data_IF_036424481407
#
_entry.id   IF_036424481407
#
_cell.length_a   1.000
_cell.length_b   1.000
_cell.length_c   1.000
_cell.angle_alpha   90.00
_cell.angle_beta   90.00
_cell.angle_gamma   90.00
#
_symmetry.space_group_name_H-M   'P 1'
#
loop_
_entity.id
_entity.type
_entity.pdbx_description
1 polymer ?
#
# COMPACT_ATOMS: atom_id res chain seq x y z
N UNK A 1 15.08 39.51 10.67
CA UNK A 1 14.48 39.08 9.66
C UNK A 1 14.53 37.39 9.08
N UNK A 2 16.13 36.63 9.62
CA UNK A 2 16.28 35.21 9.05
C UNK A 2 15.84 34.41 9.46
N UNK A 3 15.81 35.09 11.45
CA UNK A 3 15.09 34.16 12.42
C UNK A 3 13.55 34.14 12.71
N UNK A 4 13.16 35.13 11.87
CA UNK A 4 11.78 35.45 12.14
C UNK A 4 10.94 34.46 11.04
N UNK A 5 11.67 34.41 9.88
CA UNK A 5 11.78 33.57 8.70
C UNK A 5 11.59 32.68 8.71
N UNK A 6 12.25 31.75 9.76
CA UNK A 6 12.32 30.20 9.97
C UNK A 6 11.22 29.80 10.69
N UNK A 7 11.01 30.64 11.96
CA UNK A 7 9.97 30.54 12.83
C UNK A 7 8.56 30.69 12.16
N UNK A 8 8.55 31.64 11.34
CA UNK A 8 7.21 31.51 10.40
C UNK A 8 7.20 30.30 9.90
N UNK A 9 7.79 29.66 8.69
CA UNK A 9 7.99 28.39 7.55
C UNK A 9 8.29 27.50 9.11
N UNK A 10 8.68 26.93 9.90
CA UNK A 10 8.37 26.00 11.32
C UNK A 10 6.72 25.85 11.72
N UNK A 11 6.60 27.12 11.76
CA UNK A 11 4.84 26.97 12.13
C UNK A 11 3.75 26.92 10.99
N UNK A 12 4.26 26.34 9.74
CA UNK A 12 3.18 26.21 8.50
C UNK A 12 3.48 24.90 8.28
N UNK A 13 4.81 24.10 8.71
CA UNK A 13 4.44 22.66 8.32
C UNK A 13 3.44 21.75 9.55
N UNK A 14 3.03 21.99 10.68
CA UNK A 14 2.02 21.01 11.17
C UNK A 14 0.98 20.87 10.42
N UNK A 15 0.46 21.49 9.85
CA UNK A 15 -1.10 21.91 9.26
C UNK A 15 -1.50 21.35 8.54
N UNK A 16 -0.82 20.36 7.59
CA UNK A 16 -1.01 19.36 6.58
C UNK A 16 -0.56 17.93 7.43
N UNK A 17 -0.50 17.87 8.40
CA UNK A 17 -0.25 16.37 8.87
C UNK A 17 -1.33 14.98 8.78
N UNK A 18 -1.63 14.80 7.76
CA UNK A 18 -2.27 13.42 7.78
C UNK A 18 -1.93 12.25 7.81
N UNK A 19 -1.32 11.46 8.66
CA UNK A 19 -1.11 9.75 9.27
C UNK A 19 -1.52 9.51 8.52
N UNK A 20 -2.04 9.11 7.32
CA UNK A 20 -2.65 7.95 6.86
C UNK A 20 -2.38 6.69 6.24
N UNK A 21 -0.59 6.84 6.09
CA UNK A 21 0.18 6.35 5.04
C UNK A 21 0.69 4.75 5.52
N UNK A 22 -0.59 4.47 6.93
CA UNK A 22 -0.14 2.78 7.33
C UNK A 22 -0.30 1.87 6.39
N UNK A 23 -1.08 1.95 5.24
CA UNK A 23 -1.38 0.62 3.98
C UNK A 23 -0.51 1.11 2.75
N UNK A 24 0.28 1.63 2.52
CA UNK A 24 1.41 2.04 1.92
C UNK A 24 2.53 0.69 2.48
N UNK A 25 3.18 0.76 1.25
CA UNK A 25 4.52 -0.35 1.98
C UNK A 25 5.61 0.48 2.33
N UNK A 26 6.66 0.53 3.34
CA UNK A 26 7.82 1.14 3.28
C UNK A 26 8.69 1.49 2.62
N UNK A 27 8.52 0.50 1.46
CA UNK A 27 9.80 -0.20 0.91
C UNK A 27 8.99 -0.44 -0.84
N UNK A 28 10.22 -0.53 -1.98
CA UNK A 28 9.84 -1.32 -3.18
C UNK A 28 10.81 -2.21 -3.47
N UNK A 29 10.48 -3.58 -3.57
CA UNK A 29 11.65 -4.16 -3.95
C UNK A 29 12.42 -4.77 -2.76
N UNK A 30 13.23 -5.89 -3.70
CA UNK A 30 13.99 -6.73 -2.37
C UNK A 30 14.75 -5.80 -1.31
N UNK A 31 15.97 -4.85 -2.46
CA UNK A 31 16.94 -4.04 -2.00
C UNK A 31 16.04 -3.12 -0.73
N UNK A 32 15.50 -2.27 -1.38
CA UNK A 32 14.69 -1.47 -1.08
C UNK A 32 14.17 -1.59 0.44
N UNK A 33 13.20 -2.65 0.42
CA UNK A 33 12.61 -3.09 1.66
C UNK A 33 13.32 -3.69 2.66
N UNK A 34 14.59 -4.31 2.43
CA UNK A 34 15.22 -4.73 3.40
C UNK A 34 16.37 -3.24 3.97
N UNK A 35 16.15 -2.55 3.57
CA UNK A 35 16.36 -1.12 4.34
C UNK A 35 15.52 -0.14 4.66
N UNK A 36 13.89 -1.15 5.12
CA UNK A 36 13.19 -0.57 5.40
C UNK A 36 12.49 0.53 4.30
N UNK A 37 12.91 1.18 3.09
CA UNK A 37 12.59 1.77 2.14
C UNK A 37 13.36 3.21 2.25
N UNK A 38 14.66 2.94 2.92
CA UNK A 38 15.95 4.14 2.94
C UNK A 38 16.16 4.25 1.46
N UNK A 39 16.01 4.94 0.48
CA UNK A 39 16.53 5.35 -0.32
C UNK A 39 16.35 6.89 -1.22
N UNK A 40 15.52 7.66 -0.51
CA UNK A 40 14.81 8.83 -0.89
C UNK A 40 16.22 9.72 -0.92
N UNK A 41 17.35 9.90 -0.19
CA UNK A 41 18.56 10.76 -0.05
C UNK A 41 19.66 10.01 -1.52
N UNK A 42 19.86 8.94 -1.56
CA UNK A 42 20.71 7.92 -1.87
C UNK A 42 20.01 6.76 -2.44
N UNK A 43 19.81 6.68 -3.65
CA UNK A 43 18.85 5.45 -4.11
C UNK A 43 20.23 4.27 -4.33
N UNK A 44 19.92 3.33 -3.37
CA UNK A 44 20.60 1.65 -4.12
C UNK A 44 20.32 0.78 -5.17
N UNK A 45 19.22 0.67 -5.64
CA UNK A 45 18.80 0.26 -6.51
C UNK A 45 17.47 1.46 -7.30
N UNK A 46 17.12 0.65 -8.51
CA UNK A 46 16.55 1.46 -9.25
C UNK A 46 14.99 1.60 -8.80
N UNK A 47 14.24 0.51 -8.29
CA UNK A 47 13.37 0.57 -7.05
C UNK A 47 13.11 1.69 -6.07
N UNK A 48 14.06 1.76 -5.30
CA UNK A 48 13.89 2.81 -4.36
C UNK A 48 13.77 4.19 -5.28
N UNK A 49 14.86 4.05 -5.96
CA UNK A 49 14.66 5.69 -6.93
C UNK A 49 13.43 6.03 -7.84
N UNK A 50 12.97 5.32 -8.15
CA UNK A 50 11.41 5.38 -9.06
C UNK A 50 10.24 5.77 -7.93
N UNK A 51 10.35 5.02 -6.77
CA UNK A 51 9.32 5.17 -5.99
C UNK A 51 9.57 6.38 -5.14
N UNK A 52 10.67 7.04 -4.78
CA UNK A 52 10.98 7.81 -3.62
C UNK A 52 11.66 9.45 -3.96
N UNK A 53 12.45 9.10 -5.13
CA UNK A 53 12.96 9.99 -5.58
C UNK A 53 13.18 10.15 -6.96
N UNK A 54 12.29 10.73 -7.80
CA UNK A 54 12.75 10.69 -8.68
C UNK A 54 13.79 11.32 -9.61
N UNK A 55 14.53 12.19 -9.15
CA UNK A 55 15.91 12.86 -9.04
C UNK A 55 16.85 12.03 -8.91
N UNK A 56 17.06 10.57 -8.30
CA UNK A 56 17.50 9.72 -8.14
C UNK A 56 17.59 8.81 -9.05
N UNK A 57 17.23 8.61 -9.95
CA UNK A 57 17.42 7.84 -11.55
C UNK A 57 18.52 8.44 -12.22
N UNK A 58 18.80 9.75 -12.02
CA UNK A 58 20.36 10.42 -12.59
C UNK A 58 21.85 9.41 -12.32
N UNK A 59 21.63 8.99 -11.32
CA UNK A 59 22.50 8.34 -10.24
C UNK A 59 23.47 7.26 -11.22
N UNK A 60 22.04 6.64 -11.87
CA UNK A 60 22.48 5.38 -12.81
C UNK A 60 22.91 5.92 -14.26
N UNK A 61 24.72 5.44 -14.77
CA UNK A 61 24.62 5.94 -15.98
C UNK A 61 24.81 4.58 -16.92
N UNK A 62 23.93 3.64 -16.92
CA UNK A 62 23.82 2.11 -17.71
C UNK A 62 22.34 2.00 -17.50
N UNK A 63 21.47 0.99 -18.81
CA UNK A 63 20.52 0.68 -19.04
C UNK A 63 20.28 -0.24 -17.31
N UNK A 64 19.39 -0.18 -16.94
CA UNK A 64 18.96 -1.17 -15.93
C UNK A 64 17.71 -2.17 -15.92
N UNK A 65 17.51 -3.16 -15.23
CA UNK A 65 16.24 -3.65 -15.14
C UNK A 65 16.41 -4.30 -13.98
N UNK A 66 15.30 -4.48 -13.36
CA UNK A 66 14.57 -4.85 -11.99
C UNK A 66 13.19 -5.34 -11.69
N UNK A 67 13.22 -6.78 -11.69
CA UNK A 67 11.98 -7.23 -11.35
C UNK A 67 11.91 -8.12 -9.99
N UNK A 68 11.05 -7.52 -9.02
CA UNK A 68 11.21 -8.60 -7.81
C UNK A 68 9.55 -8.78 -7.74
N UNK A 69 9.48 -9.81 -7.26
CA UNK A 69 7.71 -10.46 -6.14
C UNK A 69 8.74 -10.32 -4.26
N UNK A 70 7.22 -9.51 -3.77
CA UNK A 70 7.22 -8.96 -2.80
C UNK A 70 6.39 -10.61 -2.02
N UNK A 71 6.49 -11.38 -1.15
CA UNK A 71 5.54 -12.20 -0.76
C UNK A 71 5.57 -12.00 0.44
N UNK A 72 3.93 -11.38 0.91
CA UNK A 72 3.17 -10.86 2.34
C UNK A 72 3.01 -12.12 2.83
N UNK A 73 2.84 -12.32 4.63
CA UNK A 73 2.40 -13.28 4.94
C UNK A 73 1.45 -12.87 5.83
N UNK A 74 0.60 -12.94 6.44
CA UNK A 74 -0.43 -12.04 7.62
C UNK A 74 -1.10 -13.45 8.36
N UNK A 75 -1.11 -13.30 9.54
CA UNK A 75 -1.88 -14.36 10.11
C UNK A 75 -2.77 -13.62 11.56
N UNK A 76 -3.21 -12.60 11.37
CA UNK A 76 -4.23 -11.94 12.16
C UNK A 76 -5.49 -12.50 12.34
N UNK A 77 -5.64 -12.84 14.28
CA UNK A 77 -7.17 -12.91 14.63
C UNK A 77 -8.14 -12.18 14.91
N UNK A 78 -9.30 -12.66 14.74
CA UNK A 78 -10.28 -11.70 15.16
C UNK A 78 -10.96 -12.58 16.02
N UNK A 79 -11.28 -11.48 17.39
CA UNK A 79 -11.47 -12.31 18.60
C UNK A 79 -13.22 -11.61 19.28
N UNK A 80 -13.71 -11.91 19.28
CA UNK A 80 -15.16 -11.37 19.60
C UNK A 80 -15.68 -11.72 20.88
N UNK A 81 -16.32 -10.91 22.05
CA UNK A 81 -17.11 -11.65 23.02
C UNK A 81 -18.44 -10.91 23.28
N UNK A 82 -19.27 -11.60 22.96
CA UNK A 82 -21.17 -11.21 23.17
C UNK A 82 -21.77 -11.56 23.96
N UNK A 83 -22.19 -10.75 25.08
CA UNK A 83 -23.31 -11.01 26.39
C UNK A 83 -24.60 -11.66 25.60
N UNK A 84 -24.78 -12.84 26.21
CA UNK A 84 -25.82 -13.86 26.11
C UNK A 84 -26.71 -14.06 27.42
N UNK A 85 -27.70 -14.37 27.31
CA UNK A 85 -28.68 -15.02 28.32
C UNK A 85 -27.93 -15.93 29.18
N UNK A 86 -27.24 -16.48 28.55
CA UNK A 86 -26.59 -18.03 29.27
C UNK A 86 -25.41 -17.46 29.70
N UNK A 87 -24.98 -16.04 29.67
CA UNK A 87 -23.30 -16.05 29.53
C UNK A 87 -22.42 -15.14 28.92
N UNK A 88 -21.58 -14.71 28.70
CA UNK A 88 -20.65 -14.13 28.02
C UNK A 88 -20.43 -15.71 26.77
N UNK A 89 -20.44 -14.82 25.34
CA UNK A 89 -19.84 -15.98 24.64
C UNK A 89 -18.92 -15.76 23.83
N UNK A 90 -17.76 -16.05 23.96
CA UNK A 90 -16.30 -15.61 23.91
C UNK A 90 -15.86 -16.27 22.49
N UNK A 91 -15.28 -15.79 21.17
CA UNK A 91 -14.85 -16.78 20.16
C UNK A 91 -13.21 -16.03 19.36
N UNK A 92 -12.65 -16.92 18.57
CA UNK A 92 -11.51 -16.23 17.60
C UNK A 92 -11.51 -17.32 16.44
N UNK A 93 -11.23 -16.48 15.42
CA UNK A 93 -11.26 -16.96 13.98
C UNK A 93 -10.14 -16.37 13.43
N UNK A 94 -9.34 -17.29 13.00
CA UNK A 94 -8.13 -17.18 12.30
C UNK A 94 -8.20 -16.65 10.87
N UNK A 95 -7.38 -15.99 10.34
CA UNK A 95 -7.36 -15.78 8.77
C UNK A 95 -7.18 -16.97 8.09
N UNK A 96 -7.54 -16.92 6.80
CA UNK A 96 -7.16 -17.69 5.98
C UNK A 96 -7.06 -17.13 4.70
N UNK A 97 -6.83 -16.07 3.87
CA UNK A 97 -6.26 -15.26 3.25
C UNK A 97 -5.42 -15.47 2.49
N UNK A 98 -4.10 -16.37 3.04
CA UNK A 98 -2.66 -17.03 2.37
C UNK A 98 -1.72 -15.34 2.07
N UNK A 99 -1.51 -16.10 1.21
CA UNK A 99 0.07 -15.11 0.61
C UNK A 99 -0.82 -14.35 -0.35
N UNK A 100 0.13 -12.91 -0.07
CA UNK A 100 -0.03 -11.79 -0.80
C UNK A 100 0.87 -11.39 -1.84
N UNK A 101 1.31 -11.50 -3.40
CA UNK A 101 1.97 -11.56 -4.10
C UNK A 101 2.02 -9.49 -4.22
N UNK A 102 3.40 -9.21 -3.83
CA UNK A 102 3.59 -7.79 -4.44
C UNK A 102 4.59 -7.62 -5.68
N UNK A 103 4.04 -7.54 -6.86
CA UNK A 103 4.89 -7.12 -7.83
C UNK A 103 5.86 -5.86 -7.93
N UNK A 104 7.34 -5.43 -7.97
CA UNK A 104 7.81 -4.68 -8.43
C UNK A 104 8.84 -4.96 -10.02
N UNK A 105 8.43 -4.15 -10.90
CA UNK A 105 9.48 -4.14 -12.17
C UNK A 105 9.20 -2.22 -12.47
N UNK A 106 10.75 -2.65 -12.88
CA UNK A 106 11.76 -1.18 -12.97
C UNK A 106 12.76 -1.29 -14.17
N UNK A 107 12.09 -0.05 -14.89
CA UNK A 107 13.74 0.22 -16.02
C UNK A 107 13.91 1.34 -15.90
N UNK A 108 15.33 1.46 -15.65
CA UNK A 108 15.94 2.95 -16.72
C UNK A 108 16.76 2.72 -17.42
N UNK A 109 16.84 3.74 -18.40
CA UNK A 109 17.87 4.02 -19.54
C UNK A 109 18.78 5.51 -18.70
N UNK A 110 20.20 4.63 -18.41
CA UNK A 110 21.01 5.69 -17.91
C UNK A 110 21.67 5.88 -19.06
N UNK A 111 22.81 6.65 -19.08
CA UNK A 111 23.92 6.49 -20.37
C UNK A 111 24.85 7.31 -19.51
N UNK A 112 26.27 6.94 -19.96
CA UNK A 112 27.52 7.44 -19.26
C UNK A 112 27.73 8.79 -20.20
N UNK A 113 27.41 9.78 -19.09
CA UNK A 113 28.20 11.44 -19.67
C UNK A 113 27.02 11.77 -19.96
N UNK A 114 25.73 10.94 -19.57
CA UNK A 114 24.22 11.67 -20.12
C UNK A 114 24.02 12.93 -19.00
N UNK A 115 23.35 13.60 -19.57
CA UNK A 115 22.13 14.49 -17.89
C UNK A 115 21.12 13.76 -18.32
N UNK A 116 20.27 13.38 -19.10
CA UNK A 116 19.41 13.43 -19.09
C UNK A 116 19.08 11.58 -18.57
N UNK A 117 17.87 11.36 -17.59
CA UNK A 117 17.72 9.98 -17.45
C UNK A 117 16.25 9.71 -17.59
N UNK A 118 15.79 8.48 -18.12
CA UNK A 118 14.12 7.87 -18.26
C UNK A 118 14.31 6.64 -17.28
N UNK A 119 12.79 6.57 -16.73
CA UNK A 119 12.82 5.18 -16.18
C UNK A 119 11.36 5.06 -16.00
N UNK A 120 10.73 3.61 -16.02
CA UNK A 120 9.54 3.51 -16.31
C UNK A 120 9.59 1.85 -15.12
N UNK A 121 8.33 2.48 -14.06
CA UNK A 121 8.24 1.16 -13.21
C UNK A 121 6.59 0.70 -13.21
N UNK A 122 6.10 -0.75 -12.34
CA UNK A 122 5.08 -1.14 -11.68
C UNK A 122 5.09 -1.64 -10.91
N UNK A 123 3.76 -0.99 -9.79
CA UNK A 123 5.17 -1.49 -8.43
C UNK A 123 3.60 -1.87 -8.07
N UNK A 124 3.20 -3.10 -6.92
CA UNK A 124 2.36 -3.13 -6.39
C UNK A 124 2.40 -2.24 -4.52
N UNK A 125 1.99 -1.18 -4.64
CA UNK A 125 2.72 -0.40 -3.21
C UNK A 125 1.92 -0.69 -2.58
N UNK A 126 0.71 -1.37 -2.01
CA UNK A 126 -0.40 -1.94 -1.37
C UNK A 126 -1.56 -3.07 -1.33
N UNK A 127 -1.13 -3.57 -0.97
CA UNK A 127 -2.08 -4.80 -0.53
C UNK A 127 -1.97 -4.84 0.94
N UNK A 128 -3.30 -5.43 1.15
CA UNK A 128 -3.55 -5.83 2.50
C UNK A 128 -5.40 -6.41 2.33
N UNK A 129 -5.72 -6.89 3.34
CA UNK A 129 -6.86 -7.87 3.32
C UNK A 129 -6.52 -8.75 4.49
N UNK A 130 -7.77 -9.26 5.21
CA UNK A 130 -8.24 -10.26 5.55
C UNK A 130 -9.37 -11.34 5.32
N UNK A 131 -9.37 -12.68 5.66
CA UNK A 131 -10.24 -13.12 5.14
C UNK A 131 -10.89 -14.42 6.41
N UNK A 132 -11.46 -13.64 7.30
CA UNK A 132 -11.96 -14.60 8.16
C UNK A 132 -13.25 -15.42 7.57
N UNK A 133 -12.92 -16.36 7.85
CA UNK A 133 -14.21 -17.72 7.30
C UNK A 133 -15.44 -17.50 8.38
N UNK A 134 -16.59 -18.11 8.07
CA UNK A 134 -17.54 -18.41 8.37
C UNK A 134 -17.58 -19.46 9.70
N UNK A 135 -17.52 -18.67 10.94
CA UNK A 135 -17.44 -19.85 12.38
C UNK A 135 -18.41 -19.96 13.33
N UNK A 136 -18.95 -21.14 13.57
CA UNK A 136 -20.03 -21.25 14.86
C UNK A 136 -19.50 -20.82 16.25
N UNK A 137 -18.06 -20.54 16.32
CA UNK A 137 -17.75 -20.49 17.33
C UNK A 137 -17.46 -19.45 18.04
N UNK A 138 -17.08 -18.09 16.87
CA UNK A 138 -16.75 -17.14 17.31
C UNK A 138 -18.23 -15.96 17.61
N UNK A 139 -18.90 -15.33 17.95
CA UNK A 139 -19.86 -14.67 18.04
C UNK A 139 -20.45 -13.69 16.47
N UNK A 140 -18.90 -13.18 15.87
CA UNK A 140 -19.21 -12.28 15.11
C UNK A 140 -18.98 -12.79 13.87
N UNK A 141 -18.47 -13.68 13.73
CA UNK A 141 -18.28 -14.71 12.45
C UNK A 141 -19.70 -15.73 12.15
N UNK A 142 -20.48 -15.62 13.42
CA UNK A 142 -21.56 -16.71 13.13
C UNK A 142 -22.46 -16.48 11.53
N UNK A 143 -23.21 -17.53 11.00
CA UNK A 143 -23.91 -17.42 9.97
C UNK A 143 -24.77 -16.16 10.59
N UNK A 144 -25.00 -15.34 9.21
CA UNK A 144 -26.06 -14.16 9.62
C UNK A 144 -27.48 -14.30 9.88
N UNK A 145 -28.03 -15.60 9.77
CA UNK A 145 -29.36 -16.26 9.93
C UNK A 145 -29.11 -16.70 12.06
N UNK A 146 -27.78 -16.25 12.42
CA UNK A 146 -27.77 -16.98 13.79
C UNK A 146 -26.95 -15.31 14.56
N UNK A 147 -27.23 -14.12 13.86
CA UNK A 147 -27.56 -12.63 13.74
C UNK A 147 -25.52 -12.65 14.07
N UNK A 148 -24.89 -13.21 13.55
CA UNK A 148 -23.54 -12.98 13.35
C UNK A 148 -23.02 -11.94 11.98
N UNK A 149 -21.76 -11.59 11.54
CA UNK A 149 -21.98 -11.13 10.25
C UNK A 149 -21.72 -12.28 8.78
N UNK A 150 -21.47 -13.44 9.33
CA UNK A 150 -20.87 -14.71 8.70
C UNK A 150 -18.99 -14.55 8.15
N UNK A 151 -18.49 -14.79 6.91
CA UNK A 151 -17.91 -14.43 6.23
C UNK A 151 -17.65 -13.01 6.36
N UNK A 152 -16.24 -12.61 7.25
CA UNK A 152 -15.39 -10.94 6.93
C UNK A 152 -14.45 -11.20 6.36
N UNK A 153 -14.24 -10.30 5.19
CA UNK A 153 -13.24 -10.44 4.11
C UNK A 153 -13.44 -8.89 3.89
N UNK A 154 -11.77 -8.67 3.50
CA UNK A 154 -11.24 -7.05 2.67
C UNK A 154 -10.52 -7.80 2.09
N UNK A 155 -10.08 -7.29 0.64
CA UNK A 155 -9.83 -7.22 0.16
C UNK A 155 -9.06 -5.72 -1.43
N UNK A 156 -7.88 -5.22 -0.55
CA UNK A 156 -7.54 -4.24 -0.99
C UNK A 156 -6.18 -4.22 -1.95
N UNK A 157 -6.09 -3.62 -3.40
CA UNK A 157 -4.94 -3.34 -4.03
C UNK A 157 -4.40 -2.42 -4.73
N UNK A 158 -3.22 -1.62 -4.88
CA UNK A 158 -3.19 -0.73 -5.27
C UNK A 158 -1.64 -0.90 -6.25
N UNK A 159 -1.77 -0.45 -7.48
CA UNK A 159 -0.51 -0.78 -8.46
C UNK A 159 -0.52 0.46 -8.75
N UNK A 160 0.64 1.13 -9.08
CA UNK A 160 1.21 2.52 -9.22
C UNK A 160 2.28 1.49 -10.48
N UNK A 161 2.16 2.95 -11.45
CA UNK A 161 2.33 3.12 -12.86
C UNK A 161 3.10 4.20 -12.72
N UNK A 162 4.52 4.11 -13.09
CA UNK A 162 5.18 5.53 -13.61
C UNK A 162 6.16 5.66 -14.45
N UNK A 163 6.08 7.11 -15.06
CA UNK A 163 7.43 7.46 -16.01
C UNK A 163 7.76 8.44 -15.06
N UNK A 164 9.30 8.37 -15.33
CA UNK A 164 10.10 9.06 -14.58
C UNK A 164 10.87 9.94 -15.33
N UNK A 165 11.43 11.32 -15.61
CA UNK A 165 12.46 12.02 -16.34
C UNK A 165 13.35 12.64 -15.12
N UNK A 166 14.56 11.84 -14.89
CA UNK A 166 15.48 12.80 -14.31
C UNK A 166 16.63 13.94 -15.13
N UNK A 167 17.15 14.79 -14.96
CA UNK A 167 17.92 15.98 -15.52
C UNK A 167 18.98 16.49 -14.20
N UNK A 168 20.19 16.37 -14.44
CA UNK A 168 21.52 16.60 -13.99
C UNK A 168 22.15 17.84 -14.70
N UNK A 169 21.49 18.55 -13.17
CA UNK A 169 21.61 20.32 -13.58
C UNK A 169 23.30 20.30 -13.41
N UNK A 170 23.76 19.70 -12.50
CA UNK A 170 25.72 19.71 -12.52
C UNK A 170 25.84 18.33 -11.40
N UNK A 171 26.98 18.19 -11.40
CA UNK A 171 27.15 16.99 -10.48
C UNK A 171 26.79 17.21 -9.54
N UNK A 172 26.39 17.67 -8.68
CA UNK A 172 25.71 18.16 -7.22
C UNK A 172 24.42 18.02 -7.06
N UNK A 173 23.82 18.51 -8.43
CA UNK A 173 21.97 18.78 -8.32
C UNK A 173 21.76 17.91 -9.76
N UNK A 174 20.35 17.57 -9.44
CA UNK A 174 19.76 17.30 -10.68
C UNK A 174 18.13 17.42 -9.81
N UNK A 175 17.29 17.30 -10.84
CA UNK A 175 15.77 17.04 -10.35
C UNK A 175 14.91 15.81 -11.38
N UNK A 176 13.62 15.73 -11.14
CA UNK A 176 13.37 14.92 -11.32
C UNK A 176 11.45 14.95 -11.75
N UNK A 177 10.91 14.13 -12.34
CA UNK A 177 9.20 14.36 -12.39
C UNK A 177 9.12 12.85 -12.95
N UNK A 178 8.09 12.48 -11.97
CA UNK A 178 7.49 10.83 -12.14
C UNK A 178 5.78 11.54 -11.86
N UNK A 179 5.09 11.35 -13.40
CA UNK A 179 4.02 11.22 -13.28
C UNK A 179 3.50 9.63 -13.05
N UNK A 180 2.66 9.19 -12.06
CA UNK A 180 2.09 8.31 -11.61
C UNK A 180 0.06 7.98 -12.12
N UNK A 181 0.12 7.15 -12.63
CA UNK A 181 -1.00 6.24 -12.74
C UNK A 181 -1.33 4.77 -11.79
N UNK A 182 -1.98 5.03 -10.99
CA UNK A 182 -2.57 4.26 -10.00
C UNK A 182 -4.00 3.67 -10.12
N UNK A 183 -3.79 2.24 -10.23
CA UNK A 183 -4.98 1.23 -10.38
C UNK A 183 -5.82 0.48 -8.56
N UNK A 184 -6.73 1.43 -8.15
CA UNK A 184 -6.74 0.30 -7.06
C UNK A 184 -8.67 -0.64 -7.39
N UNK A 185 -8.36 -1.50 -6.19
CA UNK A 185 -9.66 -2.44 -6.38
C UNK A 185 -9.71 -2.61 -4.99
N UNK A 186 -11.22 -2.62 -4.25
CA UNK A 186 -11.87 -2.61 -2.80
C UNK A 186 -12.69 -3.60 -3.02
N UNK A 187 -12.55 -4.95 -2.40
CA UNK A 187 -13.73 -5.88 -2.24
C UNK A 187 -13.83 -5.78 -0.67
N UNK A 188 -15.50 -5.86 -0.52
CA UNK A 188 -15.48 -5.97 1.43
C UNK A 188 -16.89 -7.28 1.50
N UNK A 189 -16.55 -8.04 2.24
CA UNK A 189 -17.82 -9.16 2.68
C UNK A 189 -18.01 -8.64 4.55
N UNK A 190 -18.92 -8.76 4.97
CA UNK A 190 -20.24 -8.00 4.34
C UNK A 190 -19.78 -6.39 4.26
N UNK A 191 -20.86 -6.30 3.53
CA UNK A 191 -20.93 -4.78 2.54
C UNK A 191 -20.95 -3.52 3.96
N UNK A 192 -20.42 -2.89 4.70
CA UNK A 192 -20.86 -1.40 5.49
C UNK A 192 -21.83 -0.82 5.15
N UNK A 193 -21.62 -0.37 3.93
CA UNK A 193 -22.48 0.51 2.84
C UNK A 193 -23.69 0.23 2.87
N UNK A 194 -24.16 -1.08 3.10
CA UNK A 194 -25.40 -1.66 2.06
C UNK A 194 -26.35 -1.98 3.77
N UNK A 195 -27.37 -1.50 3.56
CA UNK A 195 -28.92 -2.24 4.69
C UNK A 195 -29.20 -4.11 4.36
N UNK A 196 -28.95 -4.63 5.41
CA UNK A 196 -28.81 -5.61 5.46
C UNK A 196 -30.27 -6.17 4.97
N UNK A 197 -30.76 -7.00 3.99
CA UNK A 197 -31.64 -7.41 4.30
C UNK A 197 -32.24 -8.79 4.80
N UNK A 198 -33.73 -8.69 5.25
CA UNK A 198 -34.43 -9.25 6.72
C UNK A 198 -34.03 -10.71 6.31
N UNK A 199 -34.24 -11.57 5.28
CA UNK A 199 -33.72 -12.76 4.89
C UNK A 199 -32.55 -12.92 4.50
N UNK A 200 -31.72 -12.43 3.87
CA UNK A 200 -30.23 -13.11 3.65
C UNK A 200 -29.27 -11.70 4.02
N UNK A 201 -29.52 -10.99 4.94
CA UNK A 201 -28.43 -10.59 5.98
C UNK A 201 -27.43 -9.31 4.90
N UNK A 202 -26.77 -8.76 4.93
CA UNK A 202 -25.68 -8.05 4.30
C UNK A 202 -25.14 -8.87 3.21
N UNK A 203 -25.50 -7.69 2.17
CA UNK A 203 -25.16 -8.37 0.87
C UNK A 203 -23.32 -8.54 0.77
N UNK A 204 -22.77 -8.70 -0.03
CA UNK A 204 -21.11 -9.19 -0.04
C UNK A 204 -21.04 -7.35 -1.47
N UNK A 205 -20.26 -6.44 -1.29
CA UNK A 205 -19.68 -5.79 -2.06
C UNK A 205 -19.45 -6.14 -3.38
N UNK A 206 -19.67 -5.57 -4.46
CA UNK A 206 -18.99 -5.36 -5.91
C UNK A 206 -17.58 -5.32 -5.49
N UNK A 207 -16.67 -5.67 -6.46
CA UNK A 207 -15.59 -5.22 -6.77
C UNK A 207 -15.08 -3.87 -7.17
N UNK A 208 -14.90 -3.00 -6.21
CA UNK A 208 -14.81 -1.17 -6.78
C UNK A 208 -13.44 -1.24 -7.12
N UNK A 209 -13.27 0.09 -8.30
CA UNK A 209 -12.10 -0.06 -8.81
C UNK A 209 -12.11 1.18 -9.38
N UNK A 210 -11.40 1.81 -9.38
CA UNK A 210 -10.77 3.12 -9.41
C UNK A 210 -9.63 3.42 -9.52
N UNK A 211 -8.96 4.38 -10.72
CA UNK A 211 -7.92 5.05 -11.77
C UNK A 211 -7.67 6.27 -10.92
N UNK A 212 -6.18 6.55 -10.83
CA UNK A 212 -6.11 8.12 -10.39
C UNK A 212 -4.74 8.13 -10.96
#
# INVERSE_FOLDING_TARGET
MKKLLSIIVSGLVPLFIFAQAGHIMQGIGANNMSMGGAATGQPLDINGALHWNPAGISAFDSKLFSANAGLFFSAPELSSTVPTPGGPMSGVTKDDRGVSVMPALAMVWGKKNSKSTFGISAFGISGFGVTFPESNSNPINMPQSMGGFGRIESDYQLLQVGLTYAYKLSDKFSIGVAPTFNYSSLELSPNPLASPDPAKGYPISDKATALG
#
